data_IF_405623069000
#
_entry.id   IF_405623069000
#
_cell.length_a   1.000
_cell.length_b   1.000
_cell.length_c   1.000
_cell.angle_alpha   90.00
_cell.angle_beta   90.00
_cell.angle_gamma   90.00
#
_symmetry.space_group_name_H-M   'P 1'
#
loop_
_entity.id
_entity.type
_entity.pdbx_description
1 polymer ?
#
# COMPACT_ATOMS: atom_id res chain seq x y z
N UNK A 1 -17.31 -16.69 20.01
CA UNK A 1 -16.59 -15.80 18.61
C UNK A 1 -15.28 -15.79 19.63
N UNK A 2 -14.71 -16.51 19.22
CA UNK A 2 -12.78 -15.85 19.55
C UNK A 2 -12.16 -15.68 18.38
N UNK A 3 -12.85 -13.98 17.86
CA UNK A 3 -12.00 -13.16 17.16
C UNK A 3 -10.69 -12.49 17.42
N UNK A 4 -9.79 -13.58 17.52
CA UNK A 4 -8.32 -13.16 18.23
C UNK A 4 -7.90 -12.90 17.06
N UNK A 5 -7.34 -11.41 16.87
CA UNK A 5 -6.48 -10.64 16.28
C UNK A 5 -5.11 -10.02 16.65
N UNK A 6 -4.68 -10.96 16.32
CA UNK A 6 -3.40 -11.13 17.16
C UNK A 6 -2.34 -10.09 17.00
N UNK A 7 -2.46 -9.38 15.42
CA UNK A 7 -1.86 -8.13 15.39
C UNK A 7 -2.10 -6.85 15.71
N UNK A 8 -1.67 -6.53 16.53
CA UNK A 8 -1.79 -4.92 17.06
C UNK A 8 -0.95 -3.68 16.63
N UNK A 9 -1.95 -2.66 16.09
CA UNK A 9 -1.06 -1.54 15.89
C UNK A 9 -0.54 -1.02 17.42
N UNK A 10 0.61 -0.74 17.08
CA UNK A 10 1.67 -0.03 18.43
C UNK A 10 1.21 1.76 18.51
N UNK A 11 0.75 2.06 17.68
CA UNK A 11 0.39 3.08 17.46
C UNK A 11 -0.71 4.14 17.85
N UNK A 12 -2.22 2.83 17.51
CA UNK A 12 -2.98 3.16 17.83
C UNK A 12 -4.03 2.17 18.50
N UNK A 13 -3.73 1.36 18.83
CA UNK A 13 -4.18 -0.02 19.62
C UNK A 13 -4.85 -1.17 18.87
N UNK A 14 -5.16 -0.59 17.59
CA UNK A 14 -6.05 -1.15 16.45
C UNK A 14 -5.35 -2.78 16.52
N UNK A 15 -6.39 -3.63 16.15
CA UNK A 15 -6.00 -5.46 16.04
C UNK A 15 -6.67 -5.28 14.72
N UNK A 16 -6.00 -6.03 13.76
CA UNK A 16 -6.08 -6.75 12.69
C UNK A 16 -5.89 -8.30 12.51
N UNK A 17 -6.77 -8.68 12.09
CA UNK A 17 -6.67 -10.32 11.42
C UNK A 17 -5.23 -10.84 10.96
N UNK A 18 -4.77 -9.99 10.58
CA UNK A 18 -3.51 -10.42 9.63
C UNK A 18 -2.45 -9.35 9.90
N UNK A 19 -1.15 -10.33 9.63
CA UNK A 19 0.70 -9.27 9.50
C UNK A 19 0.34 -8.19 8.43
N UNK A 20 -0.36 -8.21 7.27
CA UNK A 20 -0.52 -7.88 5.82
C UNK A 20 -1.50 -6.86 6.44
N UNK A 21 -2.77 -6.50 7.16
CA UNK A 21 -3.53 -5.76 6.95
C UNK A 21 -3.10 -4.56 8.03
N UNK A 22 -2.34 -5.24 9.27
CA UNK A 22 -1.40 -4.49 9.95
C UNK A 22 -0.36 -3.26 9.12
N UNK A 23 0.31 -4.11 8.55
CA UNK A 23 1.62 -3.20 7.70
C UNK A 23 1.19 -1.93 7.24
N UNK A 24 -0.08 -2.60 6.35
CA UNK A 24 -0.61 -1.46 5.11
C UNK A 24 -1.41 -0.38 6.24
N UNK A 25 -1.65 -0.39 7.41
CA UNK A 25 -2.49 0.41 8.41
C UNK A 25 -1.17 0.94 8.56
N UNK A 26 -0.21 0.67 9.30
CA UNK A 26 0.84 1.48 9.84
C UNK A 26 1.62 2.25 8.85
N UNK A 27 1.71 1.88 7.64
CA UNK A 27 1.85 3.11 6.39
C UNK A 27 0.68 4.00 6.76
N UNK A 28 -0.08 4.30 7.29
CA UNK A 28 -1.13 5.17 7.56
C UNK A 28 -0.69 6.41 8.34
N UNK A 29 -0.02 5.95 9.43
CA UNK A 29 0.32 6.64 10.56
C UNK A 29 1.66 7.13 10.09
N UNK A 30 2.69 6.38 9.59
CA UNK A 30 4.04 6.94 8.80
C UNK A 30 3.95 7.80 7.89
N UNK A 31 2.93 7.47 7.09
CA UNK A 31 2.66 8.48 5.89
C UNK A 31 3.66 8.15 4.72
N UNK A 32 4.21 6.47 4.81
CA UNK A 32 5.19 5.74 3.79
C UNK A 32 4.44 4.78 3.03
N UNK A 33 4.48 5.70 1.92
CA UNK A 33 3.54 5.33 1.14
C UNK A 33 4.63 4.36 -0.40
N UNK A 34 5.48 3.36 0.02
CA UNK A 34 6.14 2.20 -0.72
C UNK A 34 5.77 2.61 -2.26
N UNK A 35 4.80 2.68 -2.11
CA UNK A 35 4.54 2.36 -3.94
C UNK A 35 4.32 3.70 -4.39
N UNK A 36 5.49 4.27 -4.97
CA UNK A 36 5.54 5.49 -5.78
C UNK A 36 5.18 5.86 -7.31
N UNK A 37 4.60 6.43 -7.97
CA UNK A 37 4.07 6.66 -8.70
C UNK A 37 5.36 7.46 -9.80
N UNK A 38 5.76 6.81 -10.94
CA UNK A 38 7.21 7.47 -11.60
C UNK A 38 6.70 8.95 -11.89
N UNK A 39 5.55 9.17 -12.42
CA UNK A 39 4.92 9.86 -13.43
C UNK A 39 4.76 11.69 -12.92
N UNK A 40 3.42 10.89 -12.00
CA UNK A 40 3.17 12.03 -11.13
C UNK A 40 3.10 11.89 -9.54
N UNK A 41 4.67 10.89 -9.24
CA UNK A 41 5.00 10.98 -7.78
C UNK A 41 4.10 10.21 -6.24
N UNK A 42 2.90 10.40 -7.24
CA UNK A 42 1.82 10.41 -6.07
C UNK A 42 2.23 8.87 -5.82
N UNK A 43 1.97 8.63 -4.32
CA UNK A 43 2.17 7.49 -3.29
C UNK A 43 1.24 6.92 -3.06
N UNK A 44 1.30 5.35 -3.29
CA UNK A 44 0.02 4.29 -3.05
C UNK A 44 0.35 3.46 -1.38
N UNK A 45 -0.37 3.10 -0.96
CA UNK A 45 -0.17 1.73 -0.10
C UNK A 45 -0.46 0.56 -0.63
N UNK A 46 -0.90 -0.03 -1.57
CA UNK A 46 -1.22 -0.89 -2.64
C UNK A 46 -0.60 -0.70 -3.76
N UNK A 47 0.41 -2.34 -4.32
CA UNK A 47 1.51 -2.25 -5.93
C UNK A 47 -0.33 -2.04 -6.62
N UNK A 48 -1.51 -2.89 -6.57
CA UNK A 48 -2.87 -2.89 -6.85
C UNK A 48 -3.26 -1.59 -7.82
N UNK A 49 -3.43 -0.60 -6.63
CA UNK A 49 -3.73 1.12 -6.49
C UNK A 49 -2.97 1.90 -7.73
N UNK A 50 -1.57 1.54 -7.43
CA UNK A 50 -0.27 2.18 -8.29
C UNK A 50 -0.80 2.08 -9.48
N UNK A 51 -0.57 0.15 -9.63
CA UNK A 51 -0.81 -0.60 -10.85
C UNK A 51 -1.73 -0.23 -11.65
N UNK A 52 -2.82 0.18 -10.99
CA UNK A 52 -4.16 0.68 -12.20
C UNK A 52 -4.27 2.03 -12.22
N UNK A 53 -3.65 3.46 -11.29
CA UNK A 53 -3.42 4.33 -11.15
C UNK A 53 -2.40 4.65 -12.85
N UNK A 54 -1.40 4.37 -13.10
CA UNK A 54 -0.48 4.36 -13.78
C UNK A 54 -0.92 3.74 -15.13
N UNK A 55 -2.35 2.71 -15.18
CA UNK A 55 -2.92 3.18 -16.46
C UNK A 55 -3.70 4.30 -16.66
N UNK A 56 -3.91 4.90 -15.76
CA UNK A 56 -4.53 6.54 -16.38
C UNK A 56 -3.83 7.16 -17.35
N UNK A 57 -2.23 7.39 -16.55
CA UNK A 57 -1.58 7.98 -17.08
C UNK A 57 -1.04 7.35 -18.25
N UNK A 58 -0.97 5.98 -18.52
CA UNK A 58 -0.38 5.00 -19.58
C UNK A 58 -1.46 4.68 -20.93
N UNK A 59 -1.98 6.16 -20.76
CA UNK A 59 -3.42 5.49 -21.68
C UNK A 59 -2.94 4.99 -23.22
N UNK A 60 -3.23 3.69 -23.03
CA UNK A 60 -2.95 2.63 -23.53
C UNK A 60 -1.56 2.30 -24.46
N UNK A 61 -0.88 2.01 -23.58
CA UNK A 61 1.10 1.61 -23.67
C UNK A 61 2.09 1.17 -22.58
N UNK A 62 1.83 0.22 -22.52
CA UNK A 62 2.98 -0.68 -21.75
C UNK A 62 4.35 -0.29 -21.95
N UNK A 63 5.35 -0.06 -20.13
CA UNK A 63 6.42 0.37 -19.99
C UNK A 63 6.51 -0.40 -18.50
N UNK A 64 6.86 -1.86 -18.20
CA UNK A 64 7.08 -1.76 -16.79
C UNK A 64 8.82 -1.93 -17.21
N UNK A 65 9.79 -0.84 -16.48
CA UNK A 65 10.97 -0.37 -16.33
C UNK A 65 11.31 -0.66 -14.91
N UNK A 66 11.44 -1.57 -13.82
CA UNK A 66 12.02 -1.59 -12.72
C UNK A 66 13.50 -1.93 -12.82
N UNK A 67 14.07 -0.75 -12.67
CA UNK A 67 15.62 -0.54 -11.95
C UNK A 67 16.14 -1.62 -11.04
N UNK A 68 17.10 -2.49 -11.45
CA UNK A 68 17.66 -3.45 -10.30
C UNK A 68 17.68 -2.61 -8.61
#
# INVERSE_FOLDING_TARGET
HTGERPFQCSICGKTFASRANLLRHHLTHTGERPYECDVCRKRFTQSSNLRQHRRLHAGSGAAATRPP
#
